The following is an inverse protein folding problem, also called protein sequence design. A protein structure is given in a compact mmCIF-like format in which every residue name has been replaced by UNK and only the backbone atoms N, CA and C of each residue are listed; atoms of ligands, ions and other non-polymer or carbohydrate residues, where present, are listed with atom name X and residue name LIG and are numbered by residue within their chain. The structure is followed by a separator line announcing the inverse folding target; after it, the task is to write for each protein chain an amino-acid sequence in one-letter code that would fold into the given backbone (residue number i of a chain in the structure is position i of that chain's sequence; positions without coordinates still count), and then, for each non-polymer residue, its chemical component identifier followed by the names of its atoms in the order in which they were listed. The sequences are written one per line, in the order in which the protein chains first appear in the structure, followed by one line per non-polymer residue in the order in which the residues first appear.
data_IF_516207895231
#
_entry.id   IF_516207895231
#
_cell.length_a   1.000
_cell.length_b   1.000
_cell.length_c   1.000
_cell.angle_alpha   90.00
_cell.angle_beta   90.00
_cell.angle_gamma   90.00
#
_symmetry.space_group_name_H-M   'P 1'
#
loop_
_entity.id
_entity.type
_entity.pdbx_description
1 polymer ?
#
# COMPACT_ATOMS: atom_id res chain seq x y z
N UNK A 1 10.78 7.26 24.37
CA UNK A 1 9.71 8.40 23.23
C UNK A 1 10.05 7.55 21.55
N UNK A 2 9.03 6.92 21.35
CA UNK A 2 9.06 6.23 19.92
C UNK A 2 8.16 6.76 19.31
N UNK A 3 8.83 8.29 18.59
CA UNK A 3 8.35 9.13 18.02
C UNK A 3 8.89 8.87 16.02
N UNK A 4 8.99 7.99 15.72
CA UNK A 4 9.79 7.97 14.65
C UNK A 4 8.97 7.54 13.52
N UNK A 5 8.69 9.11 12.99
CA UNK A 5 7.70 8.45 11.90
C UNK A 5 8.66 7.48 10.85
N UNK A 6 8.39 6.83 10.08
CA UNK A 6 9.56 6.25 9.24
C UNK A 6 8.92 7.20 7.77
N UNK A 7 9.89 8.14 7.63
CA UNK A 7 9.76 8.83 6.45
C UNK A 7 10.18 8.05 4.89
N UNK A 8 9.29 7.80 3.81
CA UNK A 8 9.85 7.66 2.59
C UNK A 8 10.96 7.83 2.79
N UNK A 9 11.99 7.57 2.09
CA UNK A 9 13.12 7.59 1.63
C UNK A 9 12.88 7.88 0.57
N UNK A 10 12.99 8.97 -0.42
CA UNK A 10 13.06 9.40 -1.49
C UNK A 10 14.20 9.06 -2.36
N UNK A 11 15.36 9.09 -1.60
CA UNK A 11 16.93 9.23 -2.17
C UNK A 11 16.50 7.70 -2.57
N UNK A 12 16.48 6.31 -2.02
CA UNK A 12 16.28 4.97 -2.62
C UNK A 12 15.08 4.68 -3.46
N UNK A 13 13.82 5.53 -3.77
CA UNK A 13 13.09 5.42 -4.04
C UNK A 13 13.39 5.74 -5.66
N UNK A 14 14.29 6.95 -5.95
CA UNK A 14 14.89 7.41 -6.80
C UNK A 14 15.98 6.41 -7.41
N UNK A 15 16.62 5.85 -7.06
CA UNK A 15 17.64 5.07 -7.16
C UNK A 15 16.71 3.79 -8.15
N UNK A 16 15.64 3.79 -7.75
CA UNK A 16 14.43 2.46 -8.30
C UNK A 16 13.91 2.84 -9.22
N UNK A 17 14.11 4.43 -9.96
CA UNK A 17 13.86 4.68 -10.85
C UNK A 17 12.18 6.12 -10.77
N UNK A 18 11.74 5.85 -9.54
CA UNK A 18 10.03 6.67 -8.56
C UNK A 18 10.64 7.82 -8.72
N UNK A 19 10.57 8.83 -9.48
CA UNK A 19 11.24 9.72 -9.71
C UNK A 19 9.91 11.25 -9.22
N UNK A 20 8.81 10.21 -8.92
CA UNK A 20 7.66 11.26 -8.43
C UNK A 20 7.70 11.15 -7.07
N UNK A 21 6.89 12.30 -5.87
CA UNK A 21 6.58 11.92 -4.30
C UNK A 21 5.96 10.11 -4.49
N UNK A 22 6.83 9.48 -3.46
CA UNK A 22 6.56 8.03 -3.44
C UNK A 22 5.29 7.57 -2.96
N UNK A 23 4.62 8.91 -1.55
CA UNK A 23 3.02 8.29 -1.70
C UNK A 23 2.48 8.62 -2.76
N UNK A 24 2.75 9.60 -3.78
CA UNK A 24 1.83 9.62 -4.52
C UNK A 24 1.46 8.86 -5.66
N UNK A 25 2.58 8.17 -5.64
CA UNK A 25 2.96 6.80 -6.98
C UNK A 25 2.24 5.70 -6.24
N UNK A 26 2.17 5.39 -5.15
CA UNK A 26 1.73 4.32 -4.17
C UNK A 26 -0.35 4.49 -4.10
N UNK A 27 -0.19 5.96 -4.01
CA UNK A 27 -2.07 5.90 -4.34
C UNK A 27 -2.08 5.66 -5.71
N UNK A 28 -1.94 6.53 -6.87
CA UNK A 28 -1.95 6.43 -8.13
C UNK A 28 -2.14 4.60 -8.22
N UNK A 29 -1.13 3.92 -7.83
CA UNK A 29 -0.90 2.38 -8.65
C UNK A 29 -2.17 1.70 -7.82
N UNK A 30 -2.61 1.87 -6.70
CA UNK A 30 -3.45 1.33 -6.05
C UNK A 30 -5.24 1.79 -6.60
N UNK A 31 -4.97 3.32 -6.87
CA UNK A 31 -6.20 3.62 -7.68
C UNK A 31 -6.28 3.04 -9.13
N UNK A 32 -5.41 2.60 -9.70
CA UNK A 32 -5.55 1.95 -11.22
C UNK A 32 -5.90 0.73 -11.14
N UNK A 33 -5.86 -0.32 -9.75
CA UNK A 33 -6.40 -1.50 -9.98
C UNK A 33 -8.12 -1.12 -9.78
N UNK A 34 -8.60 -2.53 -10.73
CA UNK A 34 -9.96 -2.77 -10.48
C UNK A 34 -10.17 -3.31 -9.54
N UNK A 35 -11.54 -3.55 -8.91
CA UNK A 35 -12.09 -4.09 -7.74
C UNK A 35 -11.89 -5.72 -7.82
N UNK A 36 -11.67 -6.36 -9.34
CA UNK A 36 -11.58 -7.62 -9.37
C UNK A 36 -10.15 -7.97 -9.51
N UNK A 37 -9.31 -6.78 -9.64
CA UNK A 37 -7.42 -7.59 -9.32
C UNK A 37 -7.14 -7.61 -8.08
N UNK A 38 -7.90 -6.33 -7.17
CA UNK A 38 -7.89 -6.17 -5.60
C UNK A 38 -8.52 -7.87 -5.10
N UNK A 39 -9.45 -8.51 -5.51
CA UNK A 39 -10.01 -9.27 -5.01
C UNK A 39 -9.32 -10.54 -5.58
N UNK A 40 -8.28 -10.54 -6.23
CA UNK A 40 -7.52 -11.24 -7.31
C UNK A 40 -6.06 -11.58 -6.20
N UNK A 41 -5.69 -10.88 -6.11
CA UNK A 41 -4.59 -9.91 -4.99
C UNK A 41 -5.02 -10.91 -3.93
N UNK A 42 -5.88 -10.11 -3.20
CA UNK A 42 -6.70 -10.87 -2.10
C UNK A 42 -6.84 -12.41 -1.51
N UNK A 43 -6.76 -13.25 -2.72
CA UNK A 43 -6.97 -14.14 -2.91
C UNK A 43 -5.71 -15.12 -3.02
N UNK A 44 -4.77 -14.33 -4.02
CA UNK A 44 -3.48 -14.92 -4.05
C UNK A 44 -2.95 -14.58 -2.86
N UNK A 45 -3.30 -13.65 -1.52
CA UNK A 45 -2.33 -13.71 -0.50
C UNK A 45 -2.48 -14.60 0.67
N UNK A 46 -4.13 -14.71 0.45
CA UNK A 46 -4.82 -15.46 1.61
C UNK A 46 -4.07 -16.27 1.83
N UNK A 47 -3.94 -17.32 1.19
CA UNK A 47 -2.60 -18.84 1.85
C UNK A 47 -1.60 -18.56 2.87
N UNK A 48 -0.83 -17.02 2.96
CA UNK A 48 0.32 -16.89 3.83
C UNK A 48 -0.28 -15.74 4.28
N UNK A 49 -1.55 -15.35 4.76
CA UNK A 49 -1.94 -14.60 5.90
C UNK A 49 -2.13 -15.04 7.21
N UNK A 50 -1.93 -14.34 8.36
CA UNK A 50 -1.92 -15.10 9.61
C UNK A 50 -3.49 -14.98 10.29
N UNK A 51 -4.00 -14.31 9.16
CA UNK A 51 -6.06 -14.41 9.84
C UNK A 51 -6.18 -13.90 8.54
N UNK A 52 -7.39 -14.70 8.13
CA UNK A 52 -8.41 -14.52 7.12
C UNK A 52 -8.80 -13.00 7.30
N UNK A 53 -8.74 -12.44 8.11
CA UNK A 53 -9.47 -10.76 8.39
C UNK A 53 -8.70 -10.25 7.06
N UNK A 54 -7.27 -10.31 7.10
CA UNK A 54 -6.14 -9.22 6.35
C UNK A 54 -6.38 -9.17 4.99
N UNK A 55 -7.38 -10.35 4.71
CA UNK A 55 -7.25 -10.37 3.28
C UNK A 55 -8.13 -9.02 2.95
N UNK A 56 -9.22 -8.49 3.59
CA UNK A 56 -9.52 -7.70 3.61
C UNK A 56 -9.08 -5.89 3.40
N UNK A 57 -7.57 -6.04 4.04
CA UNK A 57 -6.75 -5.11 4.00
C UNK A 57 -6.35 -4.84 2.55
N UNK A 58 -6.35 -5.94 1.54
CA UNK A 58 -5.80 -5.87 0.18
C UNK A 58 -7.28 -5.51 -0.40
N UNK A 59 -8.55 -5.84 -0.65
CA UNK A 59 -10.17 -6.13 -0.78
C UNK A 59 -9.85 -4.53 -0.67
N UNK A 60 -9.83 -3.71 0.39
CA UNK A 60 -10.35 -2.77 0.88
C UNK A 60 -9.11 -1.49 0.30
N UNK A 61 -7.96 -1.75 -0.19
CA UNK A 61 -6.79 -0.91 -0.58
C UNK A 61 -7.01 0.46 -0.76
N UNK A 62 -7.85 0.37 -1.40
CA UNK A 62 -8.26 2.03 -1.99
C UNK A 62 -8.45 2.35 -0.78
N UNK A 63 -9.34 2.31 0.00
CA UNK A 63 -9.59 3.12 1.51
C UNK A 63 -8.30 3.01 2.62
N UNK A 64 -7.96 1.90 2.66
CA UNK A 64 -7.04 1.73 3.61
C UNK A 64 -5.56 2.35 3.52
N UNK A 65 -4.95 2.16 2.37
CA UNK A 65 -4.31 3.01 2.14
C UNK A 65 -4.32 4.53 2.25
N UNK A 66 -4.97 5.57 2.02
CA UNK A 66 -5.25 6.43 2.14
C UNK A 66 -5.19 6.83 3.78
N UNK A 67 -5.86 6.00 4.44
CA UNK A 67 -5.99 6.54 5.99
C UNK A 67 -4.86 6.25 6.55
N UNK A 68 -3.43 5.05 6.15
CA UNK A 68 -2.58 4.92 6.46
C UNK A 68 -1.38 6.22 6.16
N UNK A 69 -1.31 6.45 4.98
CA UNK A 69 -0.45 7.56 4.31
C UNK A 69 -0.50 8.69 4.65
N UNK A 70 -1.86 9.17 5.20
CA UNK A 70 -2.34 10.34 6.07
C UNK A 70 -1.94 10.47 7.53
N UNK A 71 -1.90 9.20 8.37
CA UNK A 71 -1.33 9.15 9.75
C UNK A 71 0.16 9.22 9.71
N UNK A 72 1.04 9.05 9.19
CA UNK A 72 2.73 8.74 8.56
C UNK A 72 3.03 10.31 7.55
#
# INVERSE_FOLDING_TARGET
MLGKRFPFDESFLRELGIKSDGKKVLIEHIDSLSESELETLAAQVRPFLFREEEAELVTNAKKVLRSLLDKY
#
